data_IF_379774597924
#
_entry.id   IF_379774597924
#
_cell.length_a   1.000
_cell.length_b   1.000
_cell.length_c   1.000
_cell.angle_alpha   90.00
_cell.angle_beta   90.00
_cell.angle_gamma   90.00
#
_symmetry.space_group_name_H-M   'P 1'
#
loop_
_entity.id
_entity.type
_entity.pdbx_description
1 polymer ?
#
# COMPACT_ATOMS: atom_id res chain seq x y z
N UNK A 1 6.35 36.81 -16.71
CA UNK A 1 6.03 35.34 -17.01
C UNK A 1 6.97 35.09 -16.42
N UNK A 2 8.25 34.88 -16.08
CA UNK A 2 9.43 34.08 -15.54
C UNK A 2 9.32 33.29 -14.54
N UNK A 3 8.52 34.18 -13.45
CA UNK A 3 8.25 33.45 -12.07
C UNK A 3 7.13 32.50 -12.08
N UNK A 4 6.07 32.08 -12.71
CA UNK A 4 5.35 31.35 -12.83
C UNK A 4 5.74 29.57 -13.69
N UNK A 5 6.86 29.76 -14.28
CA UNK A 5 7.46 28.74 -14.72
C UNK A 5 8.03 28.16 -13.81
N UNK A 6 8.72 28.93 -13.25
CA UNK A 6 9.73 28.10 -11.55
C UNK A 6 8.41 27.28 -10.81
N UNK A 7 7.47 28.37 -10.77
CA UNK A 7 6.69 27.51 -9.72
C UNK A 7 5.84 26.31 -10.39
N UNK A 8 5.80 26.38 -11.26
CA UNK A 8 5.28 25.29 -12.27
C UNK A 8 6.16 24.00 -12.00
N UNK A 9 7.54 24.24 -12.22
CA UNK A 9 8.42 23.18 -12.58
C UNK A 9 9.01 22.85 -11.06
N UNK A 10 8.81 23.65 -10.49
CA UNK A 10 8.92 22.70 -8.44
C UNK A 10 7.59 22.19 -8.26
N UNK A 11 6.51 22.36 -8.75
CA UNK A 11 5.24 21.89 -7.73
C UNK A 11 5.16 20.49 -8.90
N UNK A 12 5.35 20.31 -9.98
CA UNK A 12 5.63 18.84 -10.63
C UNK A 12 7.06 18.06 -10.09
N UNK A 13 8.26 18.96 -9.96
CA UNK A 13 9.17 17.86 -9.36
C UNK A 13 8.11 17.21 -7.76
N UNK A 14 7.91 17.91 -7.44
CA UNK A 14 7.17 17.53 -6.03
C UNK A 14 6.21 16.43 -5.87
N UNK A 15 5.45 16.39 -7.11
CA UNK A 15 4.66 15.62 -7.37
C UNK A 15 5.15 14.23 -7.95
N UNK A 16 6.47 14.36 -8.80
CA UNK A 16 7.48 13.10 -9.09
C UNK A 16 7.61 12.21 -7.93
N UNK A 17 8.27 13.24 -6.99
CA UNK A 17 9.24 12.41 -5.80
C UNK A 17 7.65 11.98 -4.89
N UNK A 18 6.56 12.58 -4.44
CA UNK A 18 5.88 11.87 -3.88
C UNK A 18 5.50 10.80 -4.09
N UNK A 19 4.79 10.85 -5.80
CA UNK A 19 4.02 9.41 -6.69
C UNK A 19 5.05 8.23 -6.54
N UNK A 20 6.55 8.41 -6.43
CA UNK A 20 7.75 7.17 -6.82
C UNK A 20 7.74 6.63 -5.07
N UNK A 21 7.98 7.73 -4.09
CA UNK A 21 7.63 6.96 -2.48
C UNK A 21 6.20 6.31 -2.27
N UNK A 22 5.14 6.73 -2.91
CA UNK A 22 4.16 5.95 -2.78
C UNK A 22 3.94 4.65 -3.55
N UNK A 23 4.01 5.00 -4.15
CA UNK A 23 4.65 3.49 -5.19
C UNK A 23 5.63 2.40 -4.62
N UNK A 24 6.49 2.73 -4.08
CA UNK A 24 7.69 2.14 -3.21
C UNK A 24 7.00 1.36 -1.96
N UNK A 25 5.83 1.99 -1.51
CA UNK A 25 5.31 2.05 -0.04
C UNK A 25 3.97 0.73 -0.35
N UNK A 26 3.52 0.53 -1.68
CA UNK A 26 2.44 -0.42 -2.30
C UNK A 26 1.39 0.46 -1.55
N UNK A 27 1.26 2.02 -1.55
CA UNK A 27 0.26 2.91 -1.67
C UNK A 27 -0.63 3.20 -2.93
N UNK A 28 -1.76 3.27 -3.36
CA UNK A 28 -2.25 4.11 -4.54
C UNK A 28 -1.92 5.40 -4.95
N UNK A 29 -0.66 5.31 -5.66
CA UNK A 29 -0.36 6.19 -6.88
C UNK A 29 -0.90 7.36 -7.02
N UNK A 30 -2.32 6.97 -7.35
CA UNK A 30 -3.07 7.49 -7.98
C UNK A 30 -3.74 8.28 -6.95
N UNK A 31 -3.96 7.61 -5.62
CA UNK A 31 -4.91 8.50 -4.67
C UNK A 31 -3.81 9.56 -3.90
N UNK A 32 -2.42 8.99 -3.88
CA UNK A 32 -1.65 10.31 -3.62
C UNK A 32 -1.08 11.20 -4.68
N UNK A 33 -1.34 11.36 -6.07
CA UNK A 33 -1.01 11.98 -7.07
C UNK A 33 -2.31 13.11 -6.68
N UNK A 34 -3.58 12.48 -6.46
CA UNK A 34 -4.49 13.81 -6.21
C UNK A 34 -4.65 14.68 -5.82
N UNK A 35 -4.27 14.05 -3.90
CA UNK A 35 -4.12 14.67 -3.15
C UNK A 35 -2.61 15.75 -3.21
N UNK A 36 -1.90 15.05 -3.88
CA UNK A 36 -0.58 16.32 -4.01
C UNK A 36 -1.08 17.33 -4.71
N UNK A 37 -1.90 16.95 -5.54
CA UNK A 37 -2.40 18.59 -6.83
C UNK A 37 -3.44 19.20 -6.24
N UNK A 38 -4.27 18.02 -5.46
CA UNK A 38 -5.14 19.35 -5.11
C UNK A 38 -4.83 20.54 -3.75
N UNK A 39 -4.17 19.79 -3.08
CA UNK A 39 -3.41 20.43 -1.53
C UNK A 39 -2.17 20.99 -1.60
N UNK A 40 -1.58 20.07 -2.37
CA UNK A 40 0.23 20.85 -2.46
C UNK A 40 0.73 19.51 -2.14
N UNK A 41 2.02 19.38 -3.19
CA UNK A 41 2.99 18.04 -2.81
C UNK A 41 3.41 17.79 -1.65
N UNK A 42 3.51 19.31 -0.66
CA UNK A 42 3.96 18.86 0.36
C UNK A 42 3.05 17.70 1.38
N UNK A 43 1.76 18.30 1.02
CA UNK A 43 0.78 17.70 1.88
C UNK A 43 0.86 16.15 1.42
N UNK A 44 1.20 16.07 0.15
CA UNK A 44 1.16 14.66 -0.41
C UNK A 44 2.08 13.93 0.00
N UNK A 45 3.77 14.61 0.42
CA UNK A 45 4.38 14.14 1.21
C UNK A 45 4.58 13.82 1.99
N UNK A 46 4.04 14.11 3.14
CA UNK A 46 3.40 14.38 5.12
C UNK A 46 2.56 12.94 4.75
N UNK A 47 1.92 12.99 3.75
CA UNK A 47 0.41 11.94 4.26
C UNK A 47 1.21 10.61 3.56
N UNK A 48 1.72 10.33 2.95
CA UNK A 48 2.85 9.29 2.52
C UNK A 48 3.75 8.45 3.54
N UNK A 49 4.62 9.62 4.37
CA UNK A 49 5.15 9.24 5.62
C UNK A 49 4.35 8.71 6.41
N UNK A 50 3.12 9.45 6.82
CA UNK A 50 2.10 8.93 8.03
C UNK A 50 1.63 7.68 7.72
N UNK A 51 1.40 7.36 6.36
CA UNK A 51 0.52 6.86 6.04
C UNK A 51 1.55 5.54 6.14
N UNK A 52 1.90 4.52 7.12
CA UNK A 52 2.66 3.49 7.18
C UNK A 52 2.66 2.54 5.73
N UNK A 53 3.27 1.71 5.78
CA UNK A 53 3.60 0.99 4.52
C UNK A 53 2.49 -0.25 4.38
N UNK A 54 1.18 -0.15 3.35
CA UNK A 54 -0.25 -0.26 3.44
C UNK A 54 -0.05 -1.91 3.49
N UNK A 55 -0.17 -2.35 4.54
CA UNK A 55 -0.35 -3.94 5.08
C UNK A 55 -1.07 -4.95 3.85
N UNK A 56 -2.41 -3.88 3.54
CA UNK A 56 -3.40 -4.27 3.15
C UNK A 56 -2.19 -5.28 1.31
N UNK A 57 -1.26 -4.58 0.80
CA UNK A 57 -0.74 -4.89 -0.49
C UNK A 57 0.11 -5.86 0.13
N UNK A 58 0.86 -5.69 0.85
CA UNK A 58 1.86 -6.99 1.08
C UNK A 58 1.03 -7.96 1.54
N UNK A 59 0.10 -8.14 2.33
CA UNK A 59 -0.90 -9.37 2.34
C UNK A 59 -2.05 -10.14 0.78
N UNK A 60 -1.92 -9.23 0.30
CA UNK A 60 -2.75 -9.52 -0.50
C UNK A 60 -1.86 -9.77 -2.22
N UNK A 61 -0.30 -9.41 -2.10
CA UNK A 61 0.65 -10.22 -2.07
C UNK A 61 0.90 -11.59 -2.01
N UNK A 62 1.21 -12.27 -0.83
CA UNK A 62 1.44 -13.31 -0.13
C UNK A 62 -0.37 -14.01 0.09
N UNK A 63 -1.21 -13.36 -0.36
CA UNK A 63 -2.16 -14.48 -0.65
C UNK A 63 -2.09 -15.23 -2.24
N UNK A 64 -1.76 -14.24 -3.13
CA UNK A 64 -1.31 -14.50 -4.25
C UNK A 64 -0.38 -15.23 -4.94
N UNK A 65 0.17 -14.72 -4.30
CA UNK A 65 1.46 -16.02 -4.28
C UNK A 65 1.84 -17.64 -3.30
N UNK A 66 0.00 -17.98 -2.68
CA UNK A 66 -0.10 -18.95 -2.40
C UNK A 66 0.83 -19.18 -0.84
N UNK A 67 1.58 -18.33 -0.64
CA UNK A 67 2.13 -18.50 0.89
C UNK A 67 0.85 -18.39 1.82
N UNK A 68 -0.23 -17.71 1.72
CA UNK A 68 -1.53 -17.50 2.84
C UNK A 68 -2.87 -17.90 2.40
N UNK A 69 -3.63 -18.43 3.00
CA UNK A 69 -4.59 -18.71 2.63
C UNK A 69 -5.78 -18.46 3.72
N UNK A 70 -7.04 -18.02 3.51
CA UNK A 70 -7.91 -18.14 5.12
C UNK A 70 -8.85 -18.92 5.22
N UNK A 71 -8.89 -18.81 6.52
CA UNK A 71 -9.58 -20.41 7.12
C UNK A 71 -11.19 -20.16 7.09
N UNK A 72 -12.05 -21.14 6.58
CA UNK A 72 -13.19 -20.93 5.91
C UNK A 72 -14.12 -21.12 7.63
N UNK A 73 -13.60 -21.06 8.74
CA UNK A 73 -14.36 -20.91 9.67
C UNK A 73 -14.24 -20.10 10.47
N UNK A 74 -13.04 -19.48 10.79
CA UNK A 74 -12.89 -18.41 11.75
C UNK A 74 -12.45 -16.85 10.72
N UNK A 75 -12.19 -17.11 8.90
CA UNK A 75 -11.62 -16.21 8.07
C UNK A 75 -10.59 -15.35 8.45
N UNK A 76 -9.84 -15.69 9.31
CA UNK A 76 -8.57 -15.57 9.56
C UNK A 76 -7.66 -15.79 8.49
N UNK A 77 -6.20 -14.87 8.69
CA UNK A 77 -4.77 -15.51 7.07
C UNK A 77 -4.13 -16.16 8.29
N UNK A 78 -3.62 -17.09 7.30
CA UNK A 78 -3.32 -18.41 7.89
C UNK A 78 -2.33 -18.71 7.19
N UNK A 79 -0.62 -18.84 7.02
CA UNK A 79 -0.03 -19.56 6.21
C UNK A 79 -0.56 -21.00 5.63
N UNK A 80 -0.68 -21.04 3.91
CA UNK A 80 -1.20 -22.36 3.30
C UNK A 80 -0.16 -23.18 3.90
N UNK A 81 0.83 -23.49 3.93
CA UNK A 81 1.47 -24.87 5.09
C UNK A 81 0.66 -25.14 6.10
N UNK A 82 -0.01 -24.24 6.79
CA UNK A 82 -0.13 -25.01 8.36
C UNK A 82 -1.15 -25.40 8.27
N UNK A 83 -1.09 -26.51 9.04
CA UNK A 83 -1.91 -27.92 9.29
C UNK A 83 -2.55 -27.38 10.19
N UNK A 84 -3.29 -26.54 10.87
CA UNK A 84 -3.66 -26.08 11.92
C UNK A 84 -3.54 -24.92 12.29
N UNK A 85 -5.46 -24.36 12.08
CA UNK A 85 -5.26 -22.81 12.51
C UNK A 85 -5.05 -22.45 13.85
N UNK A 86 -3.84 -21.45 14.49
CA UNK A 86 -3.89 -21.02 15.86
C UNK A 86 -5.16 -20.32 16.52
N UNK A 87 -6.28 -19.68 16.07
CA UNK A 87 -7.25 -19.30 16.54
C UNK A 87 -8.31 -20.77 16.96
N UNK A 88 -8.79 -20.88 15.51
CA UNK A 88 -10.63 -21.50 15.93
C UNK A 88 -9.19 -23.31 15.90
N UNK A 89 -8.39 -23.48 15.65
CA UNK A 89 -7.67 -24.69 16.06
C UNK A 89 -8.21 -25.97 15.21
N UNK A 90 -8.90 -25.30 13.95
CA UNK A 90 -9.52 -26.60 12.81
C UNK A 90 -7.99 -26.61 12.06
N UNK A 91 -7.95 -28.61 11.67
CA UNK A 91 -7.18 -29.03 11.00
C UNK A 91 -7.66 -28.95 9.61
N UNK A 92 -6.42 -28.26 8.60
CA UNK A 92 -6.38 -28.17 7.41
C UNK A 92 -5.22 -29.09 6.58
N UNK A 93 -6.52 -30.50 6.30
CA UNK A 93 -5.70 -31.23 5.11
C UNK A 93 -5.15 -30.76 3.85
N UNK A 94 -3.87 -30.86 3.97
CA UNK A 94 -3.03 -30.51 2.88
C UNK A 94 -3.34 -31.92 2.01
N UNK A 95 -4.13 -31.20 0.86
CA UNK A 95 -4.10 -31.99 -0.61
C UNK A 95 -2.72 -31.68 -1.27
#
# INVERSE_FOLDING_TARGET
MENLFVIVLFWIIGMLIASSIASSKGQSVLAVLFISLVFSPIIGIVATLVSGKKQEVLNQRLIKQGVMKQCPDCAELIIKKARTCRYCRREFRLI
#
